data_IF_731407290536
#
_entry.id   IF_731407290536
#
_cell.length_a   1.000
_cell.length_b   1.000
_cell.length_c   1.000
_cell.angle_alpha   90.00
_cell.angle_beta   90.00
_cell.angle_gamma   90.00
#
_symmetry.space_group_name_H-M   'P 1'
#
loop_
_entity.id
_entity.type
_entity.pdbx_description
1 polymer ?
#
# COMPACT_ATOMS: atom_id res chain seq x y z
N UNK A 1 11.31 0.06 1.82
CA UNK A 1 12.19 0.14 1.01
C UNK A 1 12.27 -1.31 -0.22
N UNK A 2 12.65 -2.03 0.10
CA UNK A 2 12.44 -3.55 -0.63
C UNK A 2 11.83 -3.58 -1.67
N UNK A 3 10.26 -3.15 -1.41
CA UNK A 3 8.91 -3.69 -2.47
C UNK A 3 9.12 -2.23 -3.07
N UNK A 4 9.94 -0.79 -3.20
CA UNK A 4 9.95 0.54 -3.84
C UNK A 4 11.12 -0.24 -4.71
N UNK A 5 12.49 -0.51 -3.92
CA UNK A 5 13.34 -1.10 -4.97
C UNK A 5 12.41 -2.11 -5.75
N UNK A 6 12.60 -2.76 -5.92
CA UNK A 6 11.77 -4.21 -6.62
C UNK A 6 10.95 -3.86 -7.59
N UNK A 7 10.27 -2.33 -7.33
CA UNK A 7 9.18 -2.46 -8.53
C UNK A 7 10.27 -1.14 -9.88
N UNK A 8 11.33 -1.02 -9.29
CA UNK A 8 12.08 -0.39 -10.44
C UNK A 8 11.42 0.91 -11.10
N UNK A 9 10.82 2.13 -10.20
CA UNK A 9 9.91 3.06 -10.39
C UNK A 9 11.24 4.03 -11.32
N UNK A 10 10.29 4.72 -12.50
CA UNK A 10 10.88 6.29 -12.88
C UNK A 10 10.62 7.44 -11.78
N UNK A 11 11.17 8.44 -11.56
CA UNK A 11 11.03 9.06 -10.70
C UNK A 11 9.93 9.76 -11.31
N UNK A 12 9.02 10.34 -9.67
CA UNK A 12 7.94 10.97 -10.06
C UNK A 12 6.71 10.08 -10.38
N UNK A 13 6.80 8.86 -10.58
CA UNK A 13 5.67 8.09 -10.83
C UNK A 13 4.89 8.24 -9.31
N UNK A 14 3.35 7.74 -10.14
CA UNK A 14 1.85 7.40 -9.13
C UNK A 14 1.99 6.16 -8.73
N UNK A 15 2.02 5.93 -7.10
CA UNK A 15 1.97 4.86 -6.32
C UNK A 15 0.52 4.46 -6.20
N UNK A 16 -0.32 3.20 -6.18
CA UNK A 16 -1.56 3.57 -5.54
C UNK A 16 -1.17 2.18 -4.31
N UNK A 17 -1.68 2.52 -3.16
CA UNK A 17 -1.54 1.57 -2.43
C UNK A 17 -2.57 0.97 -1.81
N UNK A 18 -3.12 -0.14 -1.88
CA UNK A 18 -4.30 -0.74 -1.28
C UNK A 18 -3.95 -1.24 0.01
N UNK A 19 -4.82 -0.66 1.27
CA UNK A 19 -4.69 -0.96 2.45
C UNK A 19 -3.51 -0.13 3.17
N UNK A 20 -4.51 0.37 3.81
CA UNK A 20 -3.82 1.51 4.86
C UNK A 20 -3.41 1.24 6.50
N UNK A 21 -3.01 -0.35 6.49
CA UNK A 21 -2.05 -0.42 7.44
C UNK A 21 -0.55 -0.11 7.79
N UNK A 22 -0.36 -0.57 8.67
CA UNK A 22 1.05 -0.28 9.12
C UNK A 22 1.98 -0.63 8.07
N UNK A 23 1.98 -1.94 7.32
CA UNK A 23 2.80 -1.94 5.38
C UNK A 23 2.42 -0.87 5.16
N UNK A 24 1.14 -0.85 4.54
CA UNK A 24 0.74 -0.06 3.69
C UNK A 24 1.12 1.90 3.75
N UNK A 25 0.93 1.68 5.04
CA UNK A 25 1.78 3.37 5.59
C UNK A 25 3.24 3.78 5.48
N UNK A 26 3.92 2.22 6.26
CA UNK A 26 5.67 2.33 5.47
C UNK A 26 5.82 2.09 3.92
N UNK A 27 5.13 1.48 3.05
CA UNK A 27 5.28 1.90 1.76
C UNK A 27 5.10 2.92 1.23
N UNK A 28 3.93 3.61 1.51
CA UNK A 28 3.52 5.21 1.29
C UNK A 28 4.74 5.96 1.92
N UNK A 29 5.26 5.93 3.13
CA UNK A 29 5.98 6.78 3.62
C UNK A 29 7.51 6.92 2.81
N UNK A 30 8.27 5.49 1.92
CA UNK A 30 9.18 5.14 1.75
C UNK A 30 8.96 6.16 0.05
N UNK A 31 7.74 5.70 -0.38
CA UNK A 31 7.55 6.40 -1.82
C UNK A 31 7.36 8.10 -1.69
N UNK A 32 7.18 8.73 -0.50
CA UNK A 32 6.59 9.82 0.05
C UNK A 32 8.14 10.78 -0.17
N UNK A 33 9.05 9.98 0.54
CA UNK A 33 10.51 10.07 0.85
C UNK A 33 11.13 10.22 -0.73
N UNK A 34 10.94 9.19 -1.45
CA UNK A 34 11.67 9.52 -2.74
C UNK A 34 10.23 10.44 -4.26
N UNK A 35 9.81 10.60 -3.36
CA UNK A 35 9.53 11.98 -4.42
C UNK A 35 8.40 11.25 -5.14
N UNK A 36 7.66 10.18 -5.26
CA UNK A 36 6.69 9.76 -5.08
C UNK A 36 4.95 10.47 -5.13
N UNK A 37 4.30 10.40 -5.68
CA UNK A 37 2.79 10.96 -5.60
C UNK A 37 2.03 9.20 -4.89
N UNK A 38 1.54 9.03 -4.13
CA UNK A 38 0.59 8.45 -3.26
C UNK A 38 -0.56 8.28 -3.66
N UNK A 39 -1.53 7.21 -3.82
CA UNK A 39 -2.45 7.01 -3.78
C UNK A 39 -3.18 5.86 -2.67
N UNK A 40 -3.57 6.24 -1.64
CA UNK A 40 -4.03 5.47 -0.48
C UNK A 40 -5.68 4.32 -0.60
N UNK A 41 -5.60 3.61 -0.84
CA UNK A 41 -6.89 3.33 -0.53
C UNK A 41 -7.12 2.04 0.42
N UNK A 42 -8.05 1.94 1.39
CA UNK A 42 -9.10 1.10 2.71
C UNK A 42 -10.43 1.41 2.67
N UNK A 43 -10.48 0.08 3.51
CA UNK A 43 -12.24 -0.07 3.79
C UNK A 43 -12.66 0.66 4.90
N UNK A 44 -11.55 1.16 5.65
CA UNK A 44 -11.76 2.00 6.82
C UNK A 44 -11.38 3.77 6.92
N UNK A 45 -12.48 4.16 6.69
CA UNK A 45 -12.50 5.80 6.50
C UNK A 45 -11.30 6.29 7.66
N UNK A 46 -11.08 5.69 8.44
CA UNK A 46 -10.37 6.26 9.98
C UNK A 46 -9.07 6.08 9.08
N UNK A 47 -8.72 5.05 8.68
CA UNK A 47 -7.09 4.83 8.58
C UNK A 47 -6.81 6.11 7.09
N UNK A 48 -8.14 6.11 6.31
CA UNK A 48 -7.62 7.31 5.48
C UNK A 48 -7.74 8.34 5.64
N UNK A 49 -8.28 8.78 6.23
CA UNK A 49 -7.59 10.30 7.66
C UNK A 49 -6.73 10.47 7.73
N UNK A 50 -6.16 9.12 8.66
CA UNK A 50 -5.33 9.41 8.99
C UNK A 50 -4.10 9.31 7.98
N UNK A 51 -3.92 8.60 6.64
CA UNK A 51 -3.33 9.12 6.16
C UNK A 51 -3.06 10.01 5.21
N UNK A 52 -3.84 10.93 5.19
CA UNK A 52 -3.83 12.32 4.21
C UNK A 52 -3.31 12.83 5.44
N UNK A 53 -3.90 12.99 6.40
CA UNK A 53 -3.73 14.62 7.59
C UNK A 53 -2.34 14.03 8.01
N UNK A 54 -1.57 13.28 8.11
CA UNK A 54 -0.63 13.02 8.34
C UNK A 54 1.00 12.62 7.39
N UNK A 55 0.58 13.41 6.05
CA UNK A 55 0.96 13.19 4.66
C UNK A 55 1.69 12.05 4.08
N UNK A 56 1.00 11.24 4.68
CA UNK A 56 1.38 9.23 4.22
C UNK A 56 0.90 9.26 2.56
N UNK A 57 -0.14 10.04 2.13
CA UNK A 57 -1.09 10.17 0.68
C UNK A 57 -1.39 11.13 0.04
N UNK A 58 -1.16 11.61 -1.20
CA UNK A 58 -1.57 12.83 -1.88
C UNK A 58 -3.03 12.96 -2.27
N UNK A 59 -3.25 11.58 -2.56
CA UNK A 59 -4.91 11.33 -2.43
C UNK A 59 -5.32 9.72 -1.89
N UNK A 60 -6.51 10.18 -1.47
CA UNK A 60 -7.12 8.74 -0.84
C UNK A 60 -8.57 8.27 -1.60
N UNK A 61 -8.91 7.14 -1.25
CA UNK A 61 -10.30 6.40 -1.77
C UNK A 61 -10.59 5.40 -0.77
N UNK A 62 -11.68 5.36 -0.37
CA UNK A 62 -12.61 4.48 0.90
C UNK A 62 -13.41 3.98 -0.15
N UNK A 63 -13.14 2.35 -0.25
CA UNK A 63 -13.19 1.15 -0.47
C UNK A 63 -14.62 0.93 0.03
N UNK A 64 -15.62 0.91 -0.91
CA UNK A 64 -16.92 0.77 -0.28
C UNK A 64 -17.16 -0.83 0.00
N UNK A 65 -17.99 -1.27 1.10
CA UNK A 65 -17.60 -2.58 1.50
C UNK A 65 -18.50 -3.56 0.39
N UNK A 66 -18.33 -3.90 -0.42
CA UNK A 66 -18.80 -5.10 -0.95
C UNK A 66 -19.18 -6.43 -0.69
N UNK A 67 -20.53 -6.67 -0.77
CA UNK A 67 -21.37 -8.00 0.13
C UNK A 67 -19.98 -9.16 -0.99
N UNK A 68 -20.40 -10.13 -0.05
CA UNK A 68 -19.70 -11.03 -0.47
C UNK A 68 -20.55 -12.00 -1.26
N UNK A 69 -20.29 -12.05 -2.88
CA UNK A 69 -21.12 -12.66 -3.65
C UNK A 69 -20.28 -13.69 -5.01
N UNK A 70 -21.14 -13.29 -5.93
CA UNK A 70 -20.82 -14.29 -7.34
C UNK A 70 -19.49 -13.64 -7.74
N UNK A 71 -18.93 -14.55 -8.25
CA UNK A 71 -17.27 -14.29 -9.09
C UNK A 71 -17.91 -12.79 -9.74
N UNK A 72 -18.66 -12.89 -10.74
CA UNK A 72 -18.80 -12.28 -12.05
C UNK A 72 -19.61 -10.78 -11.19
N UNK A 73 -20.33 -10.82 -10.67
CA UNK A 73 -20.94 -9.88 -9.42
C UNK A 73 -19.37 -8.61 -9.06
N UNK A 74 -18.45 -9.53 -8.43
CA UNK A 74 -17.54 -8.95 -7.97
C UNK A 74 -16.40 -8.39 -8.99
N UNK A 75 -16.45 -8.73 -10.07
CA UNK A 75 -15.42 -8.40 -11.28
C UNK A 75 -15.90 -6.93 -11.43
N UNK A 76 -17.43 -6.85 -12.07
CA UNK A 76 -17.95 -5.34 -12.36
C UNK A 76 -17.56 -4.44 -11.17
N UNK A 77 -17.80 -5.09 -9.96
CA UNK A 77 -17.73 -3.90 -9.01
C UNK A 77 -15.81 -3.45 -8.54
N UNK A 78 -15.56 -4.57 -8.81
CA UNK A 78 -13.93 -4.62 -9.27
C UNK A 78 -13.57 -3.66 -10.18
N UNK A 79 -14.02 -3.82 -11.27
CA UNK A 79 -13.27 -2.89 -12.45
C UNK A 79 -14.13 -1.42 -12.43
N UNK A 80 -14.85 -0.85 -11.33
CA UNK A 80 -15.59 0.22 -10.91
C UNK A 80 -14.79 0.71 -10.43
N UNK A 81 -14.40 0.28 -9.27
CA UNK A 81 -13.11 0.73 -8.24
C UNK A 81 -12.07 0.72 -8.77
N UNK A 82 -11.59 -0.16 -9.45
CA UNK A 82 -10.27 0.20 -10.54
C UNK A 82 -10.41 1.48 -11.30
N UNK A 83 -11.34 1.99 -12.02
CA UNK A 83 -11.85 2.94 -12.73
C UNK A 83 -11.41 4.43 -12.06
N UNK A 84 -12.28 4.18 -10.56
CA UNK A 84 -12.18 5.62 -9.70
C UNK A 84 -10.98 5.94 -9.06
N UNK A 85 -10.08 4.48 -9.14
CA UNK A 85 -8.42 4.49 -8.71
C UNK A 85 -7.36 5.49 -9.90
N UNK A 86 -8.08 4.91 -11.06
CA UNK A 86 -7.16 5.21 -12.02
C UNK A 86 -7.91 6.79 -12.53
N UNK A 87 -9.31 7.49 -12.38
CA UNK A 87 -9.38 8.82 -12.17
C UNK A 87 -8.50 9.60 -11.31
N UNK A 88 -8.29 9.29 -9.69
CA UNK A 88 -7.51 9.50 -8.61
C UNK A 88 -6.23 9.59 -8.95
N UNK A 89 -5.34 9.32 -10.13
CA UNK A 89 -4.13 8.80 -10.47
C UNK A 89 -4.07 10.21 -11.74
N UNK A 90 -5.39 10.33 -12.59
CA UNK A 90 -5.48 11.73 -13.34
C UNK A 90 -5.49 12.91 -12.96
N UNK A 91 -5.98 12.86 -11.42
CA UNK A 91 -6.06 14.25 -10.98
C UNK A 91 -4.75 14.68 -10.41
N UNK A 92 -4.19 14.20 -9.68
CA UNK A 92 -3.23 13.89 -9.85
C UNK A 92 -1.70 14.11 -10.81
N UNK A 93 -2.37 14.41 -12.08
CA UNK A 93 -1.87 14.51 -13.08
C UNK A 93 -0.68 13.75 -13.94
N UNK A 94 -1.30 12.16 -13.58
CA UNK A 94 -0.24 11.14 -13.45
C UNK A 94 -1.56 9.93 -13.71
N UNK A 95 -0.46 8.28 -14.01
CA UNK A 95 -1.44 7.48 -14.28
C UNK A 95 -0.61 5.89 -13.01
N UNK A 96 -1.44 5.37 -12.75
CA UNK A 96 -1.30 4.07 -11.69
C UNK A 96 0.09 3.13 -12.84
N UNK A 97 1.44 3.61 -12.08
CA UNK A 97 2.89 3.15 -12.65
C UNK A 97 2.80 1.94 -11.76
N UNK A 98 2.65 1.56 -11.14
CA UNK A 98 2.38 1.00 -9.89
C UNK A 98 1.54 0.44 -8.96
N UNK A 99 1.01 -0.76 -8.40
CA UNK A 99 0.11 -0.39 -7.12
C UNK A 99 0.99 -1.67 -6.18
N UNK A 100 1.07 -1.03 -5.07
CA UNK A 100 1.30 -2.38 -3.95
C UNK A 100 0.28 -2.44 -2.90
N UNK A 101 -0.05 -3.77 -3.38
CA UNK A 101 -1.12 -4.98 -2.64
C UNK A 101 -0.72 -5.17 -1.27
N UNK A 102 -1.04 -4.31 0.42
CA UNK A 102 -0.86 -4.56 0.94
C UNK A 102 -2.62 -5.32 1.87
N UNK A 103 -3.08 -6.04 1.51
CA UNK A 103 -3.81 -6.27 2.26
C UNK A 103 -4.14 -8.10 2.33
N UNK A 104 -3.47 -8.42 0.79
CA UNK A 104 -3.72 -9.99 0.80
C UNK A 104 -5.21 -10.40 0.47
N UNK A 105 -5.96 -9.17 -0.09
CA UNK A 105 -7.82 -9.75 -0.13
C UNK A 105 -7.54 -9.95 -1.37
N UNK A 106 -8.59 -10.65 -2.22
CA UNK A 106 -8.15 -11.42 -3.75
C UNK A 106 -9.42 -9.96 -4.38
N UNK A 107 -10.06 -9.56 -3.74
CA UNK A 107 -10.89 -8.11 -4.27
C UNK A 107 -9.83 -7.22 -4.78
N UNK A 108 -9.01 -6.87 -3.57
CA UNK A 108 -7.76 -5.91 -3.66
C UNK A 108 -6.82 -5.90 -5.04
N UNK A 109 -6.48 -7.77 -4.79
CA UNK A 109 -5.42 -8.03 -5.99
C UNK A 109 -6.18 -7.86 -7.25
N UNK A 110 -7.39 -8.57 -7.65
CA UNK A 110 -7.91 -7.88 -8.90
C UNK A 110 -8.17 -6.49 -9.36
N UNK A 111 -8.28 -5.62 -8.08
CA UNK A 111 -8.98 -3.87 -8.40
C UNK A 111 -7.06 -3.61 -8.19
N UNK A 112 -6.01 -4.26 -8.42
CA UNK A 112 -4.77 -3.59 -8.49
C UNK A 112 -4.14 -3.98 -10.17
N UNK A 113 -4.83 -5.48 -10.53
CA UNK A 113 -4.24 -5.86 -11.83
C UNK A 113 -4.93 -4.78 -12.87
N UNK A 114 -6.27 -4.32 -12.45
CA UNK A 114 -7.18 -3.26 -13.22
C UNK A 114 -6.35 -2.07 -13.41
N UNK A 115 -6.60 -1.90 -11.63
CA UNK A 115 -5.82 -0.19 -11.92
C UNK A 115 -4.75 0.43 -12.46
N UNK A 116 -3.71 -0.95 -12.91
CA UNK A 116 -2.37 -0.86 -13.20
C UNK A 116 -2.30 -0.35 -14.57
N UNK A 117 -1.78 0.54 -14.94
CA UNK A 117 -1.93 1.25 -16.42
C UNK A 117 -0.80 -0.17 -17.05
N UNK A 118 -1.11 -0.13 -18.92
CA UNK A 118 -0.49 -1.16 -19.06
C UNK A 118 1.46 -1.13 -19.09
N UNK A 119 1.54 -1.92 -18.86
CA UNK A 119 2.81 -1.62 -19.11
C UNK A 119 3.71 -1.60 -17.39
N UNK A 120 2.13 -1.46 -16.34
CA UNK A 120 2.79 -1.83 -15.11
C UNK A 120 3.11 -2.42 -13.99
N UNK A 121 2.86 -2.35 -12.70
CA UNK A 121 3.73 -3.78 -12.04
C UNK A 121 2.34 -3.43 -10.83
N UNK A 122 2.20 -4.31 -9.99
CA UNK A 122 1.32 -4.84 -8.98
C UNK A 122 2.50 -5.53 -7.93
N UNK A 123 2.66 -5.26 -7.24
CA UNK A 123 3.62 -5.81 -6.08
C UNK A 123 2.90 -6.42 -4.90
N UNK A 124 2.88 -7.92 -5.17
CA UNK A 124 2.60 -8.47 -3.93
C UNK A 124 2.92 -8.54 -2.47
N UNK A 125 2.41 -7.46 -1.37
CA UNK A 125 2.89 -7.43 -0.25
C UNK A 125 2.24 -7.80 1.00
N UNK A 126 0.80 -7.61 0.73
CA UNK A 126 -0.02 -8.77 1.67
C UNK A 126 0.01 -9.83 1.72
N UNK A 127 -0.26 -10.68 2.97
CA UNK A 127 -0.43 -12.38 2.79
C UNK A 127 -1.80 -12.27 2.69
N UNK A 128 -1.83 -13.02 1.86
CA UNK A 128 -3.41 -13.46 1.71
C UNK A 128 -3.84 -15.10 1.77
N UNK A 129 -4.91 -15.71 1.11
CA UNK A 129 -4.74 -16.82 0.95
C UNK A 129 -3.98 -17.47 -0.01
N UNK A 130 -3.58 -18.63 -0.05
CA UNK A 130 -2.60 -18.98 -1.07
C UNK A 130 -3.10 -19.46 -2.29
N UNK A 131 -4.07 -19.54 -2.39
CA UNK A 131 -5.01 -19.43 -4.11
C UNK A 131 -5.57 -18.04 -4.12
N UNK A 132 -5.62 -17.79 -5.38
CA UNK A 132 -6.57 -16.39 -5.38
C UNK A 132 -6.76 -16.69 -6.89
N UNK A 133 -8.25 -16.28 -7.35
CA UNK A 133 -8.52 -16.34 -8.81
C UNK A 133 -8.85 -14.88 -9.47
N UNK A 134 -7.91 -14.80 -10.49
CA UNK A 134 -6.89 -13.62 -10.57
C UNK A 134 -7.99 -13.37 -12.36
N UNK A 135 -7.86 -11.81 -12.75
CA UNK A 135 -8.34 -11.42 -14.03
C UNK A 135 -6.59 -11.76 -15.24
N UNK A 136 -6.03 -12.71 -14.88
CA UNK A 136 -4.54 -12.76 -16.02
C UNK A 136 -4.65 -12.44 -17.11
N UNK A 137 -5.83 -12.99 -17.92
CA UNK A 137 -5.64 -11.97 -19.27
C UNK A 137 -5.79 -10.30 -19.36
N UNK A 138 -6.51 -10.12 -19.01
CA UNK A 138 -6.74 -8.43 -18.38
C UNK A 138 -4.85 -7.98 -17.50
N UNK A 139 -4.52 -9.15 -17.08
CA UNK A 139 -3.08 -8.56 -16.95
C UNK A 139 -2.19 -8.59 -18.20
N UNK A 140 -2.23 -9.98 -18.78
CA UNK A 140 -1.44 -10.28 -19.17
C UNK A 140 -1.47 -9.57 -20.89
N UNK A 141 -2.84 -9.09 -21.55
CA UNK A 141 -2.57 -8.41 -22.81
C UNK A 141 -2.52 -6.53 -22.40
N UNK A 142 -2.57 -6.42 -21.33
CA UNK A 142 -1.63 -5.12 -20.77
C UNK A 142 -0.10 -5.59 -20.20
N UNK A 143 0.76 -6.14 -20.23
CA UNK A 143 1.85 -6.77 -20.02
C UNK A 143 1.88 -5.59 -18.53
N UNK A 144 0.98 -5.84 -17.75
CA UNK A 144 1.00 -5.97 -15.90
C UNK A 144 2.17 -7.15 -15.51
N UNK A 145 3.16 -6.56 -15.01
CA UNK A 145 3.64 -7.25 -14.09
C UNK A 145 3.08 -8.22 -12.57
N UNK A 146 3.09 -8.92 -11.87
CA UNK A 146 2.58 -9.74 -10.99
C UNK A 146 4.31 -9.90 -10.16
N UNK A 147 4.61 -9.07 -9.53
CA UNK A 147 5.61 -9.03 -8.33
C UNK A 147 5.28 -9.79 -7.23
N UNK A 148 6.07 -10.52 -6.31
CA UNK A 148 5.90 -11.35 -5.33
C UNK A 148 7.30 -10.18 -4.51
N UNK A 149 6.47 -10.34 -3.05
CA UNK A 149 7.70 -9.42 -2.11
C UNK A 149 7.67 -10.24 -1.04
N UNK A 150 8.98 -10.50 -0.88
CA UNK A 150 9.20 -11.39 0.76
C UNK A 150 10.36 -10.45 1.51
N UNK A 151 9.69 -10.34 2.49
CA UNK A 151 10.46 -9.70 3.68
C UNK A 151 11.53 -8.36 2.77
N UNK A 152 12.75 -8.60 2.86
CA UNK A 152 13.69 -7.70 2.46
C UNK A 152 15.33 -8.37 2.66
N UNK A 153 16.00 -7.79 1.71
CA UNK A 153 17.60 -8.20 2.14
C UNK A 153 18.56 -7.32 2.01
N UNK A 154 19.62 -7.05 2.81
CA UNK A 154 20.40 -6.08 3.04
C UNK A 154 20.23 -4.38 3.33
N UNK A 155 18.37 -4.29 3.82
CA UNK A 155 18.21 -2.59 4.03
C UNK A 155 18.20 -2.17 4.97
N UNK A 156 18.90 -2.79 6.37
CA UNK A 156 18.52 -2.35 7.56
C UNK A 156 19.77 -1.17 7.79
N UNK A 157 20.71 -1.03 7.21
CA UNK A 157 21.44 0.29 7.87
C UNK A 157 21.03 1.43 7.12
N UNK A 158 20.46 1.50 5.69
CA UNK A 158 19.81 2.11 5.26
C UNK A 158 18.40 2.51 5.49
N UNK A 159 17.45 1.58 6.40
CA UNK A 159 16.46 1.57 6.52
C UNK A 159 16.76 2.86 8.26
N UNK A 160 17.80 2.45 8.96
CA UNK A 160 18.21 3.47 10.56
C UNK A 160 18.10 4.66 9.45
N UNK A 161 19.19 4.50 8.87
CA UNK A 161 19.75 6.12 8.31
C UNK A 161 18.67 7.07 7.65
N UNK A 162 17.83 6.51 7.23
CA UNK A 162 16.37 6.71 6.27
C UNK A 162 15.33 7.89 7.18
N UNK A 163 15.03 7.05 8.67
CA UNK A 163 14.52 7.44 9.52
C UNK A 163 15.46 8.03 10.73
N UNK A 164 16.84 8.25 10.99
CA UNK A 164 17.65 9.17 11.33
C UNK A 164 18.13 9.95 11.02
N UNK A 165 17.71 10.31 9.58
CA UNK A 165 18.25 11.99 9.13
C UNK A 165 17.43 12.73 8.62
N UNK A 166 16.23 11.85 8.14
CA UNK A 166 14.81 12.58 8.57
C UNK A 166 14.38 13.13 6.99
N UNK A 167 15.20 12.53 5.78
CA UNK A 167 15.36 12.78 4.33
C UNK A 167 13.52 13.22 3.98
N UNK A 168 13.91 14.43 3.46
CA UNK A 168 12.15 15.14 2.81
C UNK A 168 11.51 14.81 2.57
N UNK A 169 10.12 14.88 2.53
CA UNK A 169 9.12 14.30 2.69
C UNK A 169 8.57 12.71 2.75
N UNK A 170 9.65 12.43 3.61
CA UNK A 170 9.45 11.23 4.74
C UNK A 170 8.10 11.63 5.38
N UNK A 171 6.96 11.30 6.29
CA UNK A 171 6.43 11.58 6.89
C UNK A 171 6.42 10.99 8.40
N UNK A 172 5.91 11.60 9.08
CA UNK A 172 6.08 11.48 10.63
C UNK A 172 5.84 9.97 11.25
N UNK A 173 6.78 9.44 11.41
CA UNK A 173 6.50 7.67 11.55
C UNK A 173 6.27 7.78 13.12
N UNK A 174 6.34 8.33 14.22
CA UNK A 174 5.62 8.28 15.39
C UNK A 174 4.52 8.45 15.50
N UNK A 175 3.68 8.95 14.75
CA UNK A 175 1.97 9.17 14.39
C UNK A 175 1.62 7.51 14.60
N UNK A 176 2.72 6.81 13.88
CA UNK A 176 2.58 5.33 13.46
C UNK A 176 2.21 4.07 14.90
N UNK A 177 2.76 4.78 15.27
CA UNK A 177 2.86 4.38 17.36
C UNK A 177 1.44 4.40 18.05
N UNK A 178 0.50 3.53 17.81
CA UNK A 178 -0.90 3.97 18.59
C UNK A 178 -0.73 3.44 19.96
N UNK A 179 0.44 2.57 20.05
CA UNK A 179 -0.04 1.96 21.88
C UNK A 179 1.35 1.36 21.98
N UNK A 180 2.04 1.81 23.67
CA UNK A 180 3.06 1.15 23.94
C UNK A 180 2.89 0.58 25.47
N UNK A 181 3.76 -0.57 25.30
CA UNK A 181 2.78 -1.66 26.37
C UNK A 181 4.67 -1.75 27.03
N UNK A 182 4.54 -1.60 28.61
CA UNK A 182 5.81 -1.68 29.72
C UNK A 182 6.01 -3.58 29.37
N UNK A 183 7.28 -4.29 29.60
CA UNK A 183 7.14 -5.50 29.68
C UNK A 183 8.20 -5.45 30.68
N UNK A 184 8.14 -6.77 31.75
CA UNK A 184 9.00 -6.89 32.52
C UNK A 184 9.86 -8.52 32.44
N UNK A 185 11.00 -8.51 31.93
CA UNK A 185 11.58 -9.54 31.41
C UNK A 185 12.81 -9.93 32.49
N UNK A 186 12.92 -10.37 33.44
CA UNK A 186 14.14 -11.02 34.47
C UNK A 186 14.63 -9.45 35.48
N UNK A 187 13.65 -9.21 35.98
CA UNK A 187 13.90 -8.09 36.82
C UNK A 187 14.28 -6.40 36.17
N UNK A 188 14.26 -6.57 34.77
CA UNK A 188 14.52 -5.12 34.00
C UNK A 188 13.33 -4.74 33.03
N UNK A 189 12.95 -3.68 33.18
CA UNK A 189 12.17 -3.14 32.83
C UNK A 189 11.88 -2.84 31.17
N UNK A 190 11.30 -2.88 30.42
CA UNK A 190 11.16 -2.54 28.78
C UNK A 190 10.16 -1.96 28.59
N UNK A 191 10.00 -1.42 27.40
CA UNK A 191 8.99 -0.68 26.56
C UNK A 191 9.33 -1.56 25.44
N UNK A 192 7.73 -1.94 24.41
CA UNK A 192 7.69 -1.92 22.99
C UNK A 192 6.57 -1.38 22.50
N UNK A 193 6.60 -0.76 21.58
CA UNK A 193 5.65 0.03 21.10
C UNK A 193 5.37 -0.93 19.54
N UNK A 194 4.25 -0.67 19.57
CA UNK A 194 2.63 -1.60 18.90
C UNK A 194 2.37 0.04 17.83
N UNK A 195 2.51 -0.84 16.55
CA UNK A 195 1.11 0.16 15.87
C UNK A 195 0.09 -0.82 15.30
N UNK A 196 -0.98 -0.30 15.78
CA UNK A 196 -2.18 -0.68 15.75
C UNK A 196 -2.87 -0.37 14.16
N UNK A 197 -3.11 -1.11 13.18
CA UNK A 197 -3.67 -0.23 12.16
C UNK A 197 -5.28 -0.85 12.43
N UNK A 198 -5.85 0.46 13.14
CA UNK A 198 -7.50 0.40 13.04
C UNK A 198 -8.24 -0.48 14.34
N UNK A 199 -8.51 -0.04 15.48
CA UNK A 199 -9.17 -1.28 16.19
C UNK A 199 -10.03 -0.20 16.90
N UNK A 200 -11.02 -0.28 16.88
CA UNK A 200 -12.27 0.66 18.12
C UNK A 200 -11.91 2.35 17.99
#
# INVERSE_FOLDING_TARGET
MHTHRRAALPANSTILIIGAGAVGLLCAAVAKANGHRVILSDIQPLRIDFATKNAFADSSFVVPLTPRGDVAANLATVAMMAGELREKAKELGGVVDTVMECTGAEASLQTAILAARPGGKVMLVGMGTPVQTLPVSAAALREVDLLGVFRYAGLYREAAELVSEGKSGLPDLTNMVTHISQYWVWGREGRVCYCRAGSG
#
